data_IF_173367413509
#
_entry.id   IF_173367413509
#
_cell.length_a   1.000
_cell.length_b   1.000
_cell.length_c   1.000
_cell.angle_alpha   90.00
_cell.angle_beta   90.00
_cell.angle_gamma   90.00
#
_symmetry.space_group_name_H-M   'P 1'
#
loop_
_entity.id
_entity.type
_entity.pdbx_description
1 polymer ?
#
# COMPACT_ATOMS: atom_id res chain seq x y z
N UNK A 1 50.83 22.45 -0.36
CA UNK A 1 49.51 21.57 0.15
C UNK A 1 48.84 21.48 -1.46
N UNK A 2 48.50 20.54 -2.02
CA UNK A 2 47.13 20.27 -3.26
C UNK A 2 46.38 19.89 -3.09
N UNK A 3 45.01 20.18 -3.01
CA UNK A 3 44.17 20.68 -3.18
C UNK A 3 43.42 19.75 -4.23
N UNK A 4 42.73 18.13 -4.35
CA UNK A 4 42.62 17.35 -5.59
C UNK A 4 41.05 17.21 -5.53
N UNK A 5 40.32 18.18 -6.47
CA UNK A 5 38.43 18.04 -6.18
C UNK A 5 38.15 16.62 -6.89
N UNK A 6 37.45 16.28 -6.06
CA UNK A 6 36.46 14.55 -6.86
C UNK A 6 34.91 15.61 -6.87
N UNK A 7 35.26 15.49 -8.89
CA UNK A 7 33.90 15.36 -9.10
C UNK A 7 32.90 14.58 -9.22
N UNK A 8 32.10 14.00 -8.41
CA UNK A 8 30.84 13.11 -8.56
C UNK A 8 30.11 13.95 -9.43
N UNK A 9 29.91 13.39 -10.09
CA UNK A 9 28.74 13.00 -11.31
C UNK A 9 27.43 12.32 -10.85
N UNK A 10 26.22 12.85 -10.16
CA UNK A 10 25.28 12.75 -9.84
C UNK A 10 24.78 12.18 -10.98
N UNK A 11 24.36 10.80 -11.81
CA UNK A 11 23.52 10.48 -12.87
C UNK A 11 21.83 10.55 -12.33
N UNK A 12 20.87 11.91 -12.66
CA UNK A 12 19.89 11.99 -12.17
C UNK A 12 19.22 10.17 -12.99
N UNK A 13 18.17 10.02 -12.85
CA UNK A 13 17.15 9.65 -13.58
C UNK A 13 16.60 9.92 -14.44
N UNK A 14 16.74 9.20 -16.20
CA UNK A 14 16.42 9.38 -16.92
C UNK A 14 15.29 9.25 -17.54
N UNK A 15 14.21 10.66 -17.54
CA UNK A 15 12.96 10.44 -18.30
C UNK A 15 12.69 9.84 -19.41
N UNK A 16 12.22 8.69 -19.92
CA UNK A 16 12.32 8.09 -21.50
C UNK A 16 10.89 8.12 -21.94
N UNK A 17 9.62 8.28 -20.84
CA UNK A 17 8.41 8.13 -21.35
C UNK A 17 7.14 9.08 -20.30
N UNK A 18 6.87 9.83 -20.90
CA UNK A 18 5.68 10.49 -19.70
C UNK A 18 4.27 10.10 -20.20
N UNK A 19 3.39 9.68 -19.41
CA UNK A 19 1.93 9.10 -20.22
C UNK A 19 0.81 10.24 -18.75
N UNK A 20 -0.06 10.59 -19.33
CA UNK A 20 -0.67 11.32 -18.92
C UNK A 20 -2.35 10.60 -18.33
N UNK A 21 -2.33 10.29 -17.03
CA UNK A 21 -3.48 9.64 -16.36
C UNK A 21 -5.06 10.22 -16.64
N UNK A 22 -6.31 9.48 -16.23
CA UNK A 22 -7.10 9.73 -16.50
C UNK A 22 -7.48 10.47 -15.05
N UNK A 23 -8.49 11.31 -14.87
CA UNK A 23 -8.76 12.25 -13.77
C UNK A 23 -9.46 10.88 -12.76
N UNK A 24 -10.05 9.47 -13.22
CA UNK A 24 -10.69 8.96 -12.77
C UNK A 24 -9.54 8.20 -11.66
N UNK A 25 -8.14 8.04 -11.60
CA UNK A 25 -7.37 7.86 -11.38
C UNK A 25 -6.80 8.73 -10.56
N UNK A 26 -6.92 9.74 -10.31
CA UNK A 26 -6.31 11.13 -9.56
C UNK A 26 -5.88 10.73 -8.00
N UNK A 27 -4.97 10.95 -7.81
CA UNK A 27 -4.06 10.55 -6.57
C UNK A 27 -3.84 9.03 -6.20
N UNK A 28 -3.55 8.35 -7.49
CA UNK A 28 -3.07 6.90 -7.39
C UNK A 28 -2.01 6.86 -6.33
N UNK A 29 -2.33 5.63 -5.61
CA UNK A 29 -1.62 5.21 -4.89
C UNK A 29 -1.55 3.73 -4.78
N UNK A 30 0.15 3.44 -4.61
CA UNK A 30 0.39 2.01 -5.23
C UNK A 30 0.54 1.89 -6.50
N UNK A 31 1.60 1.06 -7.26
CA UNK A 31 1.28 0.71 -8.68
C UNK A 31 1.97 -1.03 -8.66
N UNK A 32 1.46 -1.98 -9.09
CA UNK A 32 2.18 -3.85 -9.20
C UNK A 32 1.64 -4.13 -10.74
N UNK A 33 2.54 -4.79 -11.03
CA UNK A 33 2.52 -5.75 -12.38
C UNK A 33 1.78 -6.96 -12.78
N UNK A 34 0.78 -6.73 -13.35
CA UNK A 34 -0.32 -8.37 -13.53
C UNK A 34 -0.67 -8.30 -14.82
N UNK A 35 0.08 -9.49 -15.30
CA UNK A 35 -0.63 -10.35 -16.86
C UNK A 35 -0.55 -8.98 -17.94
N UNK A 36 0.50 -8.76 -18.08
CA UNK A 36 0.80 -7.12 -19.06
C UNK A 36 0.17 -6.23 -18.70
N UNK A 37 -0.56 -5.90 -17.35
CA UNK A 37 -1.40 -4.71 -17.21
C UNK A 37 -0.56 -4.29 -15.89
N UNK A 38 -1.00 -2.93 -15.84
CA UNK A 38 -0.49 -2.23 -14.76
C UNK A 38 -1.73 -2.06 -13.59
N UNK A 39 -1.39 -2.44 -12.32
CA UNK A 39 -2.57 -2.24 -11.40
C UNK A 39 -2.50 -1.19 -10.19
N UNK A 40 -3.43 -0.81 -9.67
CA UNK A 40 -3.17 0.63 -9.21
C UNK A 40 -5.14 1.11 -8.54
N UNK A 41 -4.78 1.98 -7.25
CA UNK A 41 -5.68 2.31 -7.15
C UNK A 41 -5.74 3.76 -6.47
N UNK A 42 -6.81 4.26 -6.08
CA UNK A 42 -6.80 5.92 -5.63
C UNK A 42 -6.37 5.80 -3.87
N UNK A 43 -6.05 6.80 -3.75
CA UNK A 43 -5.86 7.59 -2.43
C UNK A 43 -7.00 7.69 -1.56
N UNK A 44 -7.40 7.67 -0.30
CA UNK A 44 -8.20 8.44 0.59
C UNK A 44 -9.59 8.43 0.20
N UNK A 45 -10.55 7.92 0.51
CA UNK A 45 -11.61 8.83 0.09
C UNK A 45 -12.59 8.53 -0.86
N UNK A 46 -11.47 7.83 -2.53
CA UNK A 46 -12.14 7.53 -3.34
C UNK A 46 -12.96 5.87 -3.35
N UNK A 47 -13.12 5.50 -4.69
CA UNK A 47 -14.03 4.68 -4.90
C UNK A 47 -12.90 3.22 -4.30
N UNK A 48 -13.82 2.50 -3.42
CA UNK A 48 -12.84 1.07 -3.83
C UNK A 48 -12.76 0.15 -4.56
N UNK A 49 -11.84 0.25 -5.55
CA UNK A 49 -11.69 -0.16 -6.53
C UNK A 49 -9.95 -0.08 -7.28
N UNK A 50 -10.01 -1.52 -8.06
CA UNK A 50 -8.48 -1.69 -8.27
C UNK A 50 -8.96 -0.99 -9.78
N UNK A 51 -7.72 -0.63 -10.38
CA UNK A 51 -8.18 -0.08 -12.08
C UNK A 51 -7.21 -0.80 -12.77
N UNK A 52 -6.82 -1.75 -13.62
CA UNK A 52 -5.50 -2.25 -14.57
C UNK A 52 -5.86 -1.21 -15.66
N UNK A 53 -4.57 -1.21 -15.92
CA UNK A 53 -3.83 -0.17 -17.20
C UNK A 53 -2.92 -0.83 -18.15
N UNK A 54 -3.21 -0.59 -19.13
CA UNK A 54 -2.21 -0.88 -20.25
C UNK A 54 -0.81 0.05 -20.05
N UNK A 55 0.09 0.10 -20.60
CA UNK A 55 1.28 0.88 -20.33
C UNK A 55 1.09 2.42 -21.33
N UNK A 56 0.08 2.09 -22.00
CA UNK A 56 -0.43 3.82 -22.71
C UNK A 56 -1.01 4.49 -21.54
N UNK A 57 -1.28 3.95 -19.67
CA UNK A 57 -2.10 4.13 -19.55
C UNK A 57 -3.48 4.74 -19.22
N UNK A 58 -4.01 3.71 -20.45
CA UNK A 58 -5.43 3.89 -20.53
C UNK A 58 -6.00 2.38 -19.40
N UNK A 59 -7.23 2.74 -18.99
CA UNK A 59 -7.83 1.98 -18.05
C UNK A 59 -8.24 0.41 -18.88
N UNK A 60 -8.13 -0.14 -18.75
CA UNK A 60 -8.34 -1.68 -19.66
C UNK A 60 -9.79 -2.34 -18.73
N UNK A 61 -9.51 -2.27 -17.65
CA UNK A 61 -10.87 -3.04 -16.51
C UNK A 61 -10.68 -2.26 -15.32
N UNK A 62 -11.82 -2.28 -14.40
CA UNK A 62 -12.06 -1.46 -13.25
C UNK A 62 -12.81 -2.45 -12.30
N UNK A 63 -12.11 -2.73 -11.23
CA UNK A 63 -13.00 -4.36 -10.60
C UNK A 63 -13.34 -3.50 -8.89
N UNK A 64 -14.82 -3.25 -8.88
CA UNK A 64 -15.05 -2.58 -7.66
C UNK A 64 -15.38 -3.42 -6.90
N UNK A 65 -14.77 -3.28 -5.51
CA UNK A 65 -15.58 -4.03 -4.37
C UNK A 65 -16.64 -3.14 -3.67
N UNK A 66 -18.06 -3.59 -3.61
CA UNK A 66 -18.95 -2.89 -3.23
C UNK A 66 -19.41 -2.38 -1.41
N UNK A 67 -18.50 -3.82 -0.80
CA UNK A 67 -18.89 -4.07 1.19
C UNK A 67 -17.55 -3.42 1.31
N UNK A 68 -16.91 -2.82 0.76
CA UNK A 68 -15.48 -2.17 1.38
C UNK A 68 -15.54 -0.82 0.91
N UNK A 69 -15.09 -0.14 2.44
CA UNK A 69 -14.23 1.48 1.97
C UNK A 69 -13.15 1.38 1.76
N UNK A 70 -12.64 2.51 0.80
CA UNK A 70 -11.47 2.74 1.20
C UNK A 70 -11.08 4.21 2.07
N UNK A 71 -10.67 3.73 3.14
CA UNK A 71 -10.57 4.95 4.01
C UNK A 71 -9.38 5.90 4.49
N UNK A 72 -7.98 4.85 4.01
CA UNK A 72 -6.65 5.72 3.75
C UNK A 72 -6.36 4.61 2.86
N UNK A 73 -6.19 4.10 1.80
CA UNK A 73 -5.51 3.19 0.68
C UNK A 73 -4.01 3.88 0.33
N UNK A 74 -3.32 3.13 1.26
CA UNK A 74 -1.95 3.85 0.59
C UNK A 74 -0.74 3.13 -0.07
N UNK A 75 -1.26 1.82 -0.28
CA UNK A 75 -0.29 1.13 -1.17
C UNK A 75 -0.61 -0.24 -1.54
N UNK A 76 -0.21 -0.84 -2.46
CA UNK A 76 -0.52 -2.19 -2.62
C UNK A 76 0.28 -3.00 -2.91
N UNK A 77 0.46 -4.36 -2.75
CA UNK A 77 1.61 -5.64 -3.02
C UNK A 77 0.95 -6.56 -3.60
N UNK A 78 2.20 -8.04 -4.44
CA UNK A 78 1.28 -9.10 -5.18
C UNK A 78 2.28 -10.26 -4.33
N UNK A 79 1.87 -11.57 -4.45
CA UNK A 79 2.60 -12.77 -4.54
C UNK A 79 2.11 -13.53 -5.49
N UNK A 80 2.26 -14.29 -5.69
CA UNK A 80 2.38 -15.38 -6.61
C UNK A 80 0.80 -15.58 -6.88
N UNK A 81 -0.45 -15.38 -6.30
CA UNK A 81 -1.64 -15.94 -6.04
C UNK A 81 -2.66 -14.27 -5.63
N UNK A 82 -1.92 -13.66 -5.19
CA UNK A 82 -3.16 -12.68 -4.53
C UNK A 82 -2.62 -10.85 -4.48
N UNK A 83 -3.24 -10.51 -4.71
CA UNK A 83 -3.29 -8.59 -4.55
C UNK A 83 -3.48 -8.79 -3.38
N UNK A 84 -2.49 -7.60 -2.35
CA UNK A 84 -2.81 -6.78 -0.85
C UNK A 84 -2.96 -5.42 -0.91
N UNK A 85 -4.19 -5.13 -0.69
CA UNK A 85 -4.45 -3.69 -0.61
C UNK A 85 -4.16 -3.09 0.63
N UNK A 86 -3.50 -1.80 0.81
CA UNK A 86 -3.07 -1.56 2.10
C UNK A 86 -4.12 -0.26 2.64
N UNK A 87 -5.15 -0.59 3.09
CA UNK A 87 -6.06 0.27 3.73
C UNK A 87 -5.25 0.43 5.71
N UNK A 88 -4.24 1.41 5.72
CA UNK A 88 -3.48 1.45 6.32
C UNK A 88 -2.80 3.33 6.88
N UNK A 89 -3.32 4.29 6.23
CA UNK A 89 -2.71 5.31 6.33
C UNK A 89 -3.62 6.12 7.72
N UNK A 90 -2.91 6.25 8.34
CA UNK A 90 -3.27 7.46 10.00
C UNK A 90 -2.88 8.66 10.28
N UNK A 91 -2.64 9.52 9.34
CA UNK A 91 -1.90 10.69 9.21
C UNK A 91 -2.24 11.16 10.72
N UNK A 92 -3.12 11.29 11.63
CA UNK A 92 -3.20 11.57 13.35
C UNK A 92 -3.56 10.78 14.33
N UNK A 93 -2.99 9.30 13.56
CA UNK A 93 -3.13 8.43 14.83
C UNK A 93 -4.69 7.94 15.59
N UNK A 94 -5.54 8.15 14.65
CA UNK A 94 -7.25 8.51 15.55
C UNK A 94 -7.54 6.82 14.69
N UNK A 95 -6.96 6.43 13.86
CA UNK A 95 -7.44 5.37 13.80
C UNK A 95 -7.45 3.91 13.88
N UNK A 96 -8.54 3.05 14.12
CA UNK A 96 -8.55 1.85 14.38
C UNK A 96 -8.75 0.67 14.16
N UNK A 97 -9.23 0.67 12.84
CA UNK A 97 -9.68 0.00 11.58
C UNK A 97 -8.52 0.14 10.84
N UNK A 98 -7.37 -0.50 11.04
CA UNK A 98 -6.16 -0.80 9.78
C UNK A 98 -6.54 -2.16 9.00
N UNK A 99 -6.46 -2.29 7.91
CA UNK A 99 -6.08 -3.79 7.81
C UNK A 99 -5.70 -3.85 6.09
N UNK A 100 -5.36 -5.07 5.98
CA UNK A 100 -4.91 -5.47 4.68
C UNK A 100 -6.46 -6.23 4.10
N UNK A 101 -6.28 -5.64 2.45
CA UNK A 101 -7.62 -6.39 1.73
C UNK A 101 -6.95 -7.15 0.79
N UNK A 102 -6.61 -8.83 1.14
CA UNK A 102 -6.52 -9.66 0.31
C UNK A 102 -7.53 -9.98 -0.83
N UNK A 103 -7.11 -9.94 -2.42
CA UNK A 103 -8.17 -10.74 -3.29
C UNK A 103 -7.20 -11.45 -3.93
N UNK A 104 -7.87 -12.36 -4.68
CA UNK A 104 -7.54 -13.23 -5.90
C UNK A 104 -6.66 -12.19 -7.37
N UNK A 105 -5.72 -13.14 -7.83
CA UNK A 105 -5.15 -12.61 -9.06
C UNK A 105 -6.30 -12.25 -10.05
N UNK A 106 -6.75 -13.27 -9.95
CA UNK A 106 -8.01 -13.69 -11.32
C UNK A 106 -9.12 -12.38 -11.40
N UNK A 107 -8.58 -11.64 -12.12
CA UNK A 107 -9.53 -10.14 -12.08
C UNK A 107 -11.18 -10.45 -12.10
N UNK A 108 -11.50 -11.31 -12.47
CA UNK A 108 -13.10 -11.42 -11.92
C UNK A 108 -13.51 -12.08 -11.25
N UNK A 109 -12.29 -12.37 -10.25
CA UNK A 109 -13.19 -12.61 -9.04
C UNK A 109 -13.38 -11.59 -8.20
N UNK A 110 -14.45 -11.25 -7.21
CA UNK A 110 -14.49 -10.40 -6.24
C UNK A 110 -14.87 -10.50 -5.10
N UNK A 111 -14.49 -11.25 -4.96
CA UNK A 111 -14.22 -11.73 -3.06
C UNK A 111 -13.10 -11.18 -2.91
N UNK A 112 -13.10 -11.52 -1.53
CA UNK A 112 -11.78 -10.66 -0.71
C UNK A 112 -11.99 -10.77 0.85
N UNK A 113 -10.38 -11.73 1.33
CA UNK A 113 -10.35 -11.52 2.60
C UNK A 113 -9.78 -10.15 3.34
N UNK A 114 -9.86 -10.35 4.64
CA UNK A 114 -9.49 -9.17 5.71
C UNK A 114 -8.74 -9.21 6.47
N UNK A 115 -7.13 -8.71 6.25
CA UNK A 115 -5.94 -9.08 7.45
C UNK A 115 -6.53 -7.86 8.11
N UNK A 116 -6.72 -7.85 9.44
CA UNK A 116 -6.87 -6.74 10.44
C UNK A 116 -5.43 -6.89 11.22
N UNK A 117 -4.82 -5.71 11.59
CA UNK A 117 -4.03 -5.77 12.60
C UNK A 117 -3.71 -4.60 12.73
N UNK A 118 -2.90 -4.31 14.04
CA UNK A 118 -3.13 -3.04 15.09
C UNK A 118 -1.64 -2.78 15.10
N UNK A 119 -1.06 -1.77 15.84
CA UNK A 119 0.49 -1.48 16.60
C UNK A 119 0.05 -1.66 18.26
N UNK A 120 0.46 -2.67 18.59
CA UNK A 120 0.81 -2.75 19.82
C UNK A 120 0.98 -1.79 20.87
N UNK A 121 2.14 -0.44 20.54
CA UNK A 121 2.24 0.69 21.13
C UNK A 121 1.19 2.03 21.12
N UNK A 122 0.41 1.59 20.07
CA UNK A 122 -1.33 2.64 20.01
C UNK A 122 -1.97 2.34 21.29
N UNK A 123 -2.15 3.27 22.07
CA UNK A 123 -3.00 2.98 23.00
C UNK A 123 -4.11 3.73 23.14
N UNK A 124 -3.30 4.99 22.41
CA UNK A 124 -3.82 6.45 22.33
C UNK A 124 -4.18 6.78 21.32
N UNK A 125 -5.75 6.91 20.55
CA UNK A 125 -6.06 7.26 19.57
C UNK A 125 -6.75 8.89 19.02
N UNK A 126 -6.22 9.64 20.34
CA UNK A 126 -6.38 11.32 20.10
C UNK A 126 -5.64 11.61 19.51
N UNK A 127 -6.10 12.74 19.08
CA UNK A 127 -5.54 13.78 17.80
C UNK A 127 -4.04 13.96 17.81
N UNK A 128 -3.35 13.51 16.85
CA UNK A 128 -2.02 13.84 16.99
C UNK A 128 -1.42 14.08 15.32
N UNK A 129 -0.89 15.59 15.73
CA UNK A 129 -0.78 16.36 14.37
C UNK A 129 0.52 15.74 13.66
N UNK A 130 1.52 14.64 14.58
CA UNK A 130 2.75 14.31 14.00
C UNK A 130 2.25 12.56 14.55
N UNK A 131 1.74 12.15 13.27
CA UNK A 131 1.79 10.57 13.69
C UNK A 131 2.86 9.84 14.10
N UNK A 132 3.16 8.68 14.46
CA UNK A 132 3.95 7.83 14.56
C UNK A 132 3.35 6.11 14.18
N UNK A 133 2.00 6.30 13.62
CA UNK A 133 1.23 5.27 13.17
C UNK A 133 0.80 4.93 11.99
N UNK A 134 1.27 6.17 10.81
CA UNK A 134 0.66 6.05 9.50
C UNK A 134 1.87 5.42 8.70
N UNK A 135 0.96 4.98 7.41
CA UNK A 135 2.11 3.52 7.26
C UNK A 135 1.79 3.99 5.64
N UNK A 136 2.64 3.81 4.93
CA UNK A 136 2.65 4.63 3.59
C UNK A 136 3.51 3.34 2.03
N UNK A 137 3.99 2.34 3.04
CA UNK A 137 4.37 0.97 1.93
C UNK A 137 3.61 0.06 2.50
N UNK A 138 3.67 -1.12 1.85
CA UNK A 138 3.38 -2.45 1.72
C UNK A 138 4.31 -3.25 1.09
N UNK A 139 5.40 -4.15 1.86
CA UNK A 139 5.57 -5.77 0.83
C UNK A 139 5.15 -7.05 0.95
N UNK A 140 4.85 -7.68 0.48
CA UNK A 140 5.14 -9.19 0.22
C UNK A 140 6.54 -9.97 0.83
N UNK A 141 6.63 -10.96 1.62
CA UNK A 141 7.92 -11.61 2.35
C UNK A 141 7.24 -12.84 2.80
N UNK A 142 7.48 -13.80 1.50
CA UNK A 142 7.07 -14.91 2.47
C UNK A 142 5.66 -15.43 2.47
N UNK A 143 5.47 -15.67 3.82
CA UNK A 143 3.70 -15.72 4.70
C UNK A 143 3.53 -14.62 5.54
N UNK A 144 4.50 -13.17 5.29
CA UNK A 144 3.99 -12.58 5.56
C UNK A 144 3.94 -10.87 5.22
N UNK A 145 3.44 -10.01 5.41
CA UNK A 145 3.31 -8.79 5.09
C UNK A 145 4.07 -7.43 5.94
N UNK A 146 5.16 -7.08 5.18
CA UNK A 146 6.05 -5.67 5.73
C UNK A 146 5.16 -4.38 5.87
N UNK A 147 5.17 -3.77 6.55
CA UNK A 147 4.34 -2.68 6.47
C UNK A 147 5.73 -1.52 7.16
N UNK A 148 5.31 -0.44 6.25
CA UNK A 148 6.19 0.74 6.49
C UNK A 148 5.87 1.92 7.35
N UNK A 149 6.44 2.25 8.30
CA UNK A 149 5.43 3.70 8.65
C UNK A 149 6.32 4.55 8.11
N UNK A 150 5.46 5.83 7.94
CA UNK A 150 5.72 7.23 7.74
C UNK A 150 6.15 8.06 9.66
N UNK A 151 6.78 7.60 10.19
CA UNK A 151 6.56 7.91 11.70
C UNK A 151 6.87 9.62 11.34
N UNK A 152 6.65 9.93 11.73
CA UNK A 152 6.73 11.83 11.47
C UNK A 152 6.85 12.72 12.67
N UNK A 153 6.81 12.04 14.08
CA UNK A 153 7.26 12.59 15.20
C UNK A 153 8.47 12.10 15.31
N UNK A 154 8.91 11.36 15.09
CA UNK A 154 10.53 10.97 15.35
C UNK A 154 11.33 10.64 13.99
N UNK A 155 10.79 10.73 12.72
CA UNK A 155 11.28 11.11 11.54
C UNK A 155 11.97 9.86 10.98
N UNK A 156 11.64 8.67 11.84
CA UNK A 156 11.76 6.98 11.16
C UNK A 156 11.29 6.04 10.34
N UNK A 157 11.10 5.24 10.04
CA UNK A 157 10.53 4.21 9.44
C UNK A 157 10.31 3.44 10.63
N UNK A 158 8.97 2.64 10.96
CA UNK A 158 9.11 1.02 12.05
C UNK A 158 8.65 0.25 10.87
N UNK A 159 9.33 -0.81 11.15
CA UNK A 159 8.51 -1.85 10.34
C UNK A 159 7.60 -3.17 11.09
N UNK A 160 6.81 -3.56 10.36
CA UNK A 160 5.66 -4.34 11.11
C UNK A 160 5.65 -5.45 10.29
N UNK A 161 5.61 -6.87 10.82
CA UNK A 161 5.34 -7.80 10.47
C UNK A 161 3.96 -8.45 10.88
N UNK A 162 3.23 -8.19 9.18
CA UNK A 162 1.46 -8.74 9.77
C UNK A 162 1.54 -10.07 8.97
N UNK A 163 1.03 -11.54 9.61
CA UNK A 163 1.02 -12.64 8.88
C UNK A 163 -0.08 -12.87 7.63
N UNK A 164 0.37 -13.04 6.53
CA UNK A 164 -0.94 -13.60 5.41
C UNK A 164 -2.24 -14.37 5.66
N UNK A 165 -2.07 -15.23 6.96
CA UNK A 165 -2.80 -15.80 7.57
C UNK A 165 -3.15 -15.78 9.08
N UNK A 166 -4.25 -15.75 9.76
CA UNK A 166 -4.19 -16.03 11.20
C UNK A 166 -4.32 -17.48 11.55
N UNK A 167 -2.69 -17.33 12.24
CA UNK A 167 -2.59 -18.39 12.91
C UNK A 167 -4.23 -18.93 13.63
N UNK A 168 -4.82 -19.91 13.22
CA UNK A 168 -5.56 -20.72 14.24
C UNK A 168 -5.04 -21.32 15.65
N UNK A 169 -4.72 -20.54 16.65
CA UNK A 169 -4.50 -21.36 17.72
C UNK A 169 -5.12 -22.41 18.06
N UNK A 170 -4.46 -23.42 17.75
CA UNK A 170 -5.46 -24.95 18.21
C UNK A 170 -5.03 -24.95 19.68
N UNK A 171 -6.15 -24.46 20.61
CA UNK A 171 -5.98 -24.58 21.51
C UNK A 171 -5.51 -26.40 22.44
N UNK A 172 -4.26 -26.48 22.64
CA UNK A 172 -4.08 -27.94 22.92
C UNK A 172 -4.92 -28.17 24.09
N UNK A 173 -5.87 -29.12 23.63
CA UNK A 173 -6.60 -29.89 24.72
C UNK A 173 -5.35 -31.12 25.69
#
# INVERSE_FOLDING_TARGET
MICVFFFSFCHSQIIIEKVKLSKIISETSGLEYHNDLLVTHNDSGNDPSLYYLDYSGKIIYTRKFDSIKNNDWEDLTTDENFIYIADMGNNFDTRENLMVIKVSKDINDKNFEIINFYYPEQRDFSFKLKSQFDAEAIITIDEFLLIFTKNRAKKITDIYKVPKKLEVMQQKK
#
